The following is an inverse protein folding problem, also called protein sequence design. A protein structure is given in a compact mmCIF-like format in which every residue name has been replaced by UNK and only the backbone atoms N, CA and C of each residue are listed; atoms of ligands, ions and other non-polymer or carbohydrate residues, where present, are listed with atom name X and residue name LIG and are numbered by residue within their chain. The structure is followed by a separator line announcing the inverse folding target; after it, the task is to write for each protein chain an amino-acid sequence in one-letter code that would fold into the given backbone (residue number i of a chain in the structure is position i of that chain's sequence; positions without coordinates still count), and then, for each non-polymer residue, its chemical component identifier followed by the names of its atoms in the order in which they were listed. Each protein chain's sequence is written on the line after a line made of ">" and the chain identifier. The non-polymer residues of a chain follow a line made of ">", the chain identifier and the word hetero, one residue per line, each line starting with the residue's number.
data_IF_058969998205
#
_entry.id   IF_058969998205
#
_cell.length_a   1.000
_cell.length_b   1.000
_cell.length_c   1.000
_cell.angle_alpha   90.00
_cell.angle_beta   90.00
_cell.angle_gamma   90.00
#
_symmetry.space_group_name_H-M   'P 1'
#
loop_
_entity.id
_entity.type
_entity.pdbx_description
1 polymer ?
#
# COMPACT_ATOMS: atom_id res chain seq x y z
N UNK A 1 -35.34 49.13 -47.69
CA UNK A 1 -35.43 48.31 -46.31
C UNK A 1 -34.12 47.42 -46.72
N UNK A 2 -33.30 47.55 -45.90
CA UNK A 2 -31.78 46.78 -46.18
C UNK A 2 -32.30 45.13 -45.71
N UNK A 3 -32.49 44.25 -46.35
CA UNK A 3 -31.85 43.07 -46.45
C UNK A 3 -30.57 42.36 -46.52
N UNK A 4 -29.54 42.21 -45.14
CA UNK A 4 -28.55 41.99 -45.10
C UNK A 4 -28.46 40.03 -45.36
N UNK A 5 -27.75 39.20 -46.05
CA UNK A 5 -27.78 37.96 -46.02
C UNK A 5 -26.82 37.51 -45.01
N UNK A 6 -27.56 36.46 -44.30
CA UNK A 6 -26.60 35.99 -43.31
C UNK A 6 -26.18 33.96 -43.93
N UNK A 7 -25.06 33.80 -44.89
CA UNK A 7 -25.21 32.60 -45.46
C UNK A 7 -24.17 31.81 -44.51
N UNK A 8 -24.54 31.31 -43.39
CA UNK A 8 -23.21 30.86 -42.66
C UNK A 8 -22.16 29.78 -43.29
N UNK A 9 -21.06 30.29 -43.24
CA UNK A 9 -19.72 29.72 -43.71
C UNK A 9 -19.56 28.46 -42.66
N UNK A 10 -20.48 27.42 -42.61
CA UNK A 10 -19.82 25.95 -41.93
C UNK A 10 -18.63 25.67 -42.52
N UNK A 11 -17.90 25.98 -43.17
CA UNK A 11 -16.24 25.59 -43.94
C UNK A 11 -15.35 26.65 -42.93
N UNK A 12 -15.50 27.71 -42.70
CA UNK A 12 -14.37 28.03 -42.31
C UNK A 12 -14.33 27.67 -40.27
N UNK A 13 -15.79 27.48 -39.77
CA UNK A 13 -15.71 27.02 -38.00
C UNK A 13 -14.73 25.52 -38.22
N UNK A 14 -14.87 24.54 -39.37
CA UNK A 14 -14.68 22.89 -39.22
C UNK A 14 -12.64 22.86 -39.57
N UNK A 15 -12.60 24.06 -40.21
CA UNK A 15 -11.12 24.47 -40.51
C UNK A 15 -10.49 25.09 -38.95
N UNK A 16 -10.89 25.68 -38.67
CA UNK A 16 -10.22 26.65 -36.82
C UNK A 16 -10.02 25.30 -35.94
N UNK A 17 -11.34 24.13 -36.09
CA UNK A 17 -11.45 23.15 -35.35
C UNK A 17 -10.35 22.07 -35.51
N UNK A 18 -9.74 21.65 -36.69
CA UNK A 18 -8.77 20.55 -36.78
C UNK A 18 -7.25 21.60 -36.76
N UNK A 19 -7.03 23.01 -36.43
CA UNK A 19 -5.34 23.73 -36.21
C UNK A 19 -5.93 23.88 -34.92
N UNK A 20 -7.03 23.67 -34.25
CA UNK A 20 -6.86 23.78 -32.72
C UNK A 20 -6.43 22.46 -31.81
N UNK A 21 -6.91 21.71 -33.29
CA UNK A 21 -6.62 19.60 -32.31
C UNK A 21 -4.80 19.41 -32.68
N UNK A 22 -4.47 20.15 -34.22
CA UNK A 22 -3.40 19.78 -34.50
C UNK A 22 -1.99 20.59 -33.60
N UNK A 23 -2.33 21.92 -32.78
CA UNK A 23 -1.30 22.67 -31.95
C UNK A 23 -2.05 22.25 -30.72
N UNK A 24 -2.99 21.45 -30.41
CA UNK A 24 -3.27 20.36 -29.06
C UNK A 24 -2.26 19.59 -28.81
N UNK A 25 -2.28 18.45 -30.07
CA UNK A 25 -1.27 17.67 -29.92
C UNK A 25 0.02 17.85 -29.72
N UNK A 26 0.58 18.72 -30.40
CA UNK A 26 2.05 19.37 -30.03
C UNK A 26 2.71 19.55 -29.02
N UNK A 27 1.74 20.31 -27.77
CA UNK A 27 1.81 20.74 -26.73
C UNK A 27 1.79 19.86 -25.41
N UNK A 28 1.02 18.93 -25.84
CA UNK A 28 0.52 17.42 -25.40
C UNK A 28 1.30 16.87 -24.65
N UNK A 29 2.64 16.52 -25.06
CA UNK A 29 3.53 15.48 -24.81
C UNK A 29 4.72 16.14 -24.28
N UNK A 30 4.49 16.98 -23.76
CA UNK A 30 5.40 17.31 -22.10
C UNK A 30 4.66 16.44 -21.52
N UNK A 31 5.28 14.92 -21.31
CA UNK A 31 4.85 14.24 -20.26
C UNK A 31 5.66 15.14 -18.99
N UNK A 32 5.13 15.58 -18.32
CA UNK A 32 5.23 15.86 -16.63
C UNK A 32 5.66 14.90 -16.05
N UNK A 33 6.80 14.25 -16.69
CA UNK A 33 7.40 13.20 -15.38
C UNK A 33 7.21 13.78 -14.32
N UNK A 34 6.63 13.31 -13.39
CA UNK A 34 6.24 13.08 -11.90
C UNK A 34 7.40 12.59 -11.60
N UNK A 35 8.69 12.49 -11.53
CA UNK A 35 9.54 12.21 -10.95
C UNK A 35 9.29 11.73 -9.12
N UNK A 36 9.41 10.89 -9.14
CA UNK A 36 9.33 10.03 -7.77
C UNK A 36 10.21 11.09 -6.75
N UNK A 37 9.82 11.74 -5.80
CA UNK A 37 10.73 12.44 -5.26
C UNK A 37 11.17 11.83 -3.52
N UNK A 38 12.28 11.15 -3.85
CA UNK A 38 12.53 10.23 -3.16
C UNK A 38 12.82 10.66 -1.66
N UNK A 39 11.79 9.72 -0.52
CA UNK A 39 11.38 10.71 0.74
C UNK A 39 11.61 9.72 1.44
N UNK A 40 12.60 8.90 2.37
CA UNK A 40 13.27 7.79 2.93
C UNK A 40 11.79 8.08 4.43
N UNK A 41 11.80 9.31 5.07
CA UNK A 41 10.05 9.25 5.99
C UNK A 41 8.95 8.54 5.54
N UNK A 42 9.07 9.42 4.69
CA UNK A 42 7.27 8.39 4.00
C UNK A 42 8.19 7.02 3.37
N UNK A 43 8.73 6.87 3.06
CA UNK A 43 8.71 5.37 2.43
C UNK A 43 8.96 4.40 3.37
N UNK A 44 9.84 4.78 4.95
CA UNK A 44 10.09 4.18 5.68
C UNK A 44 9.05 4.15 7.14
N UNK A 45 8.02 5.35 6.83
CA UNK A 45 6.77 5.22 8.06
C UNK A 45 5.76 3.89 7.01
N UNK A 46 5.59 3.70 5.14
CA UNK A 46 5.11 2.85 5.07
C UNK A 46 5.47 1.36 4.90
N UNK A 47 6.94 1.36 5.16
CA UNK A 47 7.88 -0.31 5.14
C UNK A 47 7.56 -0.35 6.72
N UNK A 48 7.57 0.24 7.18
CA UNK A 48 7.65 -0.24 8.73
C UNK A 48 5.64 -1.06 9.36
N UNK A 49 5.21 0.07 8.80
CA UNK A 49 3.48 -0.23 8.93
C UNK A 49 3.47 -1.61 8.58
N UNK A 50 3.93 -1.57 6.89
CA UNK A 50 3.93 -2.86 5.91
C UNK A 50 4.20 -4.56 6.88
N UNK A 51 5.49 -4.32 7.03
CA UNK A 51 6.65 -4.92 7.83
C UNK A 51 5.99 -5.52 9.30
N UNK A 52 5.57 -4.54 9.84
CA UNK A 52 4.63 -4.81 11.19
C UNK A 52 3.26 -5.66 11.23
N UNK A 53 2.39 -5.28 9.96
CA UNK A 53 0.90 -5.99 9.25
C UNK A 53 0.97 -7.38 8.95
N UNK A 54 2.63 -7.61 8.53
CA UNK A 54 3.30 -8.86 7.81
C UNK A 54 3.55 -9.61 9.33
N UNK A 55 3.71 -9.10 10.01
CA UNK A 55 4.11 -10.07 11.44
C UNK A 55 2.81 -10.57 12.03
N UNK A 56 2.05 -9.60 12.08
CA UNK A 56 0.90 -10.04 12.61
C UNK A 56 0.31 -11.21 12.10
N UNK A 57 0.13 -11.38 11.17
CA UNK A 57 -0.52 -12.19 9.69
C UNK A 57 0.20 -13.55 10.47
N UNK A 58 1.72 -12.98 10.28
CA UNK A 58 2.33 -14.66 10.83
C UNK A 58 2.54 -15.24 12.27
N UNK A 59 2.13 -14.28 12.96
CA UNK A 59 1.79 -14.86 14.75
C UNK A 59 -0.05 -15.00 14.73
N UNK A 60 -0.89 -14.78 13.70
CA UNK A 60 -1.63 -15.19 13.87
C UNK A 60 -1.45 -16.98 12.96
N UNK A 61 -1.09 -16.72 11.85
CA UNK A 61 -0.65 -18.14 11.58
C UNK A 61 0.02 -19.09 12.29
N UNK A 62 0.72 -18.57 13.24
CA UNK A 62 1.43 -19.57 14.35
C UNK A 62 0.38 -19.80 15.38
N UNK A 63 -0.49 -19.02 15.71
CA UNK A 63 -1.57 -19.58 16.62
C UNK A 63 -2.35 -20.46 16.64
N UNK A 64 -3.49 -20.83 17.38
CA UNK A 64 -4.73 -21.89 17.28
C UNK A 64 -5.53 -21.72 15.92
N UNK A 65 -5.57 -20.24 15.36
CA UNK A 65 -6.05 -19.97 14.60
C UNK A 65 -5.81 -20.28 12.88
N UNK A 66 -4.55 -20.74 12.77
CA UNK A 66 -3.41 -21.19 11.72
C UNK A 66 -4.14 -21.60 10.99
N UNK A 67 -4.74 -22.56 10.93
CA UNK A 67 -5.94 -23.76 10.53
C UNK A 67 -7.06 -22.86 9.23
N UNK A 68 -7.13 -21.61 9.57
CA UNK A 68 -7.48 -20.75 8.51
C UNK A 68 -7.00 -20.46 7.02
N UNK A 69 -5.41 -20.42 7.53
CA UNK A 69 -4.54 -19.82 6.51
C UNK A 69 -4.37 -21.85 5.48
N UNK A 70 -4.66 -21.47 4.47
CA UNK A 70 -4.78 -22.51 3.44
C UNK A 70 -3.51 -22.89 2.68
N UNK A 71 -3.23 -21.43 2.56
CA UNK A 71 -1.33 -21.17 2.15
C UNK A 71 -0.75 -20.27 2.61
N UNK A 72 0.39 -21.01 3.21
CA UNK A 72 1.49 -20.17 3.74
C UNK A 72 2.26 -19.13 2.97
N UNK A 73 1.61 -18.00 2.41
CA UNK A 73 2.33 -17.09 1.36
C UNK A 73 3.27 -16.00 2.15
N UNK A 74 2.59 -15.43 3.09
CA UNK A 74 3.57 -14.37 3.97
C UNK A 74 4.61 -15.27 4.55
N UNK A 75 5.76 -14.06 4.54
CA UNK A 75 7.39 -14.59 4.72
C UNK A 75 7.85 -13.27 5.36
N UNK A 76 8.05 -13.00 6.10
CA UNK A 76 8.69 -11.72 6.89
C UNK A 76 10.58 -11.55 6.06
N UNK A 77 11.16 -12.23 6.07
CA UNK A 77 12.38 -11.94 5.02
C UNK A 77 12.26 -11.94 3.57
N UNK A 78 10.94 -12.40 2.82
CA UNK A 78 10.60 -11.79 1.67
C UNK A 78 10.34 -10.36 1.76
N UNK A 79 9.62 -10.03 2.67
CA UNK A 79 8.72 -8.64 2.64
C UNK A 79 10.15 -8.03 3.10
N UNK A 80 10.90 -8.24 3.74
CA UNK A 80 11.89 -7.26 4.36
C UNK A 80 12.87 -7.45 3.13
N UNK A 81 13.29 -8.25 1.89
CA UNK A 81 13.75 -8.19 1.02
C UNK A 81 13.76 -6.96 -0.49
N UNK A 82 12.27 -7.46 -0.45
CA UNK A 82 11.16 -6.25 -0.61
C UNK A 82 11.35 -4.79 -0.82
N UNK A 83 11.11 -4.80 0.87
CA UNK A 83 11.15 -3.26 1.10
C UNK A 83 12.99 -2.52 1.00
N UNK A 84 13.84 -3.34 1.02
CA UNK A 84 15.03 -3.34 1.44
C UNK A 84 15.27 -2.54 -0.33
N UNK A 85 15.09 -3.37 -1.20
CA UNK A 85 15.28 -2.84 -3.01
C UNK A 85 14.96 -1.39 -3.47
N UNK A 86 13.63 -0.96 -2.79
CA UNK A 86 13.25 0.15 -3.10
C UNK A 86 13.99 1.22 -2.40
N UNK A 87 14.65 1.05 -1.62
CA UNK A 87 15.38 1.87 -0.48
C UNK A 87 16.84 2.09 -0.39
N UNK A 88 17.68 3.46 -0.77
CA UNK A 88 18.61 4.08 -1.15
C UNK A 88 20.07 3.21 -0.24
N UNK A 89 21.25 2.96 -0.28
CA UNK A 89 21.92 2.00 0.62
C UNK A 89 22.31 2.70 1.72
N UNK A 90 21.87 3.70 2.29
CA UNK A 90 22.19 4.56 3.57
C UNK A 90 21.17 3.71 4.37
N UNK A 91 19.74 4.21 3.41
CA UNK A 91 18.55 3.83 4.11
C UNK A 91 18.42 2.48 4.12
N UNK A 92 18.70 1.43 3.49
CA UNK A 92 19.43 -0.15 3.90
C UNK A 92 19.79 -0.71 5.24
N UNK A 93 21.06 -0.17 5.05
CA UNK A 93 21.80 0.04 6.39
C UNK A 93 21.24 0.68 7.65
N UNK A 94 20.66 1.61 7.66
CA UNK A 94 19.69 1.59 8.95
C UNK A 94 18.32 0.92 9.08
N UNK A 95 17.50 0.43 8.36
CA UNK A 95 16.55 -0.31 8.25
C UNK A 95 17.02 -1.70 8.85
N UNK A 96 17.95 -2.31 7.99
CA UNK A 96 18.66 -3.57 8.66
C UNK A 96 19.28 -3.59 9.81
N UNK A 97 19.87 -2.42 10.32
CA UNK A 97 20.57 -2.00 11.42
C UNK A 97 19.05 -2.17 12.98
N UNK A 98 18.23 -1.40 12.47
CA UNK A 98 16.73 -1.63 12.95
C UNK A 98 16.03 -2.73 13.25
N UNK A 99 15.97 -3.88 11.93
CA UNK A 99 15.38 -4.98 12.39
C UNK A 99 15.96 -6.10 13.08
N UNK A 100 17.56 -5.49 13.50
CA UNK A 100 18.61 -6.24 13.91
C UNK A 100 18.69 -5.85 15.43
N UNK A 101 17.78 -5.01 15.96
CA UNK A 101 17.73 -4.18 17.00
C UNK A 101 16.68 -4.56 18.01
N UNK A 102 16.77 -4.72 19.23
CA UNK A 102 16.35 -5.05 20.54
C UNK A 102 14.78 -4.51 20.77
N UNK A 103 14.70 -3.22 20.15
CA UNK A 103 13.35 -2.62 19.79
C UNK A 103 12.80 -3.25 18.63
N UNK A 104 12.81 -3.73 17.44
CA UNK A 104 12.41 -4.69 16.80
C UNK A 104 11.79 -6.21 17.34
N UNK A 105 12.83 -6.30 18.08
CA UNK A 105 12.17 -7.79 18.64
C UNK A 105 11.70 -8.01 19.59
N UNK A 106 11.09 -7.06 20.62
CA UNK A 106 10.23 -6.45 21.45
C UNK A 106 8.70 -6.15 20.58
N UNK A 107 8.88 -5.23 19.43
CA UNK A 107 7.58 -5.18 18.78
C UNK A 107 6.58 -6.44 18.21
N UNK A 108 7.85 -7.64 17.89
CA UNK A 108 7.44 -8.45 17.51
C UNK A 108 6.70 -9.98 18.67
N UNK A 109 7.51 -9.62 19.89
CA UNK A 109 6.74 -10.32 20.99
C UNK A 109 5.55 -9.68 21.32
N UNK A 110 5.59 -7.96 21.17
CA UNK A 110 4.63 -6.98 21.43
C UNK A 110 3.01 -7.71 20.65
N UNK A 111 3.37 -7.80 19.18
CA UNK A 111 2.68 -8.48 18.11
C UNK A 111 1.81 -9.95 18.76
N UNK A 112 3.14 -10.57 19.02
CA UNK A 112 2.75 -12.13 18.95
C UNK A 112 1.12 -12.09 20.94
N UNK A 113 1.80 -11.26 21.78
CA UNK A 113 0.76 -11.10 22.57
C UNK A 113 -0.28 -10.45 22.45
N UNK A 114 -0.23 -9.50 21.29
CA UNK A 114 -1.51 -8.47 21.41
C UNK A 114 -2.42 -10.09 20.54
N UNK A 115 -2.11 -10.76 19.55
CA UNK A 115 -2.93 -12.25 18.79
C UNK A 115 -3.04 -12.69 20.32
N UNK A 116 -2.51 -13.64 21.23
CA UNK A 116 -2.51 -14.38 22.23
C UNK A 116 -3.77 -13.99 23.21
N UNK A 117 -3.77 -12.24 23.57
CA UNK A 117 -4.87 -11.69 24.12
C UNK A 117 -6.00 -11.43 23.47
N UNK A 118 -6.18 -11.16 22.70
CA UNK A 118 -7.46 -11.00 21.51
C UNK A 118 -8.24 -12.24 21.10
N UNK A 119 -7.17 -13.16 21.42
CA UNK A 119 -8.12 -15.25 21.47
C UNK A 119 -8.50 -15.32 22.68
N UNK A 120 -7.97 -15.19 23.74
CA UNK A 120 -8.15 -15.52 25.03
C UNK A 120 -9.13 -14.11 25.58
N UNK A 121 -8.94 -12.94 25.20
CA UNK A 121 -9.89 -11.76 25.67
C UNK A 121 -11.67 -12.42 24.82
N UNK A 122 -11.79 -13.11 23.63
CA UNK A 122 -12.64 -13.53 22.93
C UNK A 122 -13.03 -15.21 23.66
N UNK A 123 -12.26 -15.85 23.87
CA UNK A 123 -12.25 -17.26 24.17
C UNK A 123 -13.33 -17.38 25.71
N UNK A 124 -14.63 -18.06 25.57
CA UNK A 124 -14.86 -18.30 26.91
C UNK A 124 -15.97 -17.38 27.08
N UNK A 125 -16.15 -16.37 26.21
CA UNK A 125 -17.51 -15.61 26.03
C UNK A 125 -18.57 -16.47 25.64
N UNK A 126 -19.58 -16.35 26.27
CA UNK A 126 -21.04 -17.27 25.82
C UNK A 126 -21.24 -16.61 24.54
N UNK A 127 -21.05 -17.49 23.69
CA UNK A 127 -21.79 -17.40 22.36
C UNK A 127 -20.65 -17.16 21.03
N UNK A 128 -19.68 -17.46 21.32
CA UNK A 128 -18.40 -17.22 20.43
C UNK A 128 -17.81 -18.82 20.59
N UNK A 129 -17.59 -19.49 19.38
CA UNK A 129 -16.90 -20.44 19.29
C UNK A 129 -15.86 -20.35 18.52
N UNK A 130 -14.58 -21.43 18.47
CA UNK A 130 -13.21 -20.89 18.20
C UNK A 130 -12.86 -20.16 16.70
N UNK A 131 -14.26 -21.39 16.08
CA UNK A 131 -14.02 -20.72 14.31
C UNK A 131 -14.64 -19.43 14.28
N UNK A 132 -15.77 -18.90 14.89
CA UNK A 132 -15.89 -17.05 15.08
C UNK A 132 -15.07 -16.37 15.54
N UNK A 133 -14.13 -16.81 16.71
CA UNK A 133 -13.24 -15.98 17.02
C UNK A 133 -11.71 -15.82 16.13
N UNK A 134 -11.43 -16.99 15.60
CA UNK A 134 -10.80 -16.85 14.61
C UNK A 134 -10.83 -15.49 13.80
N UNK A 135 -12.23 -16.23 12.94
CA UNK A 135 -12.04 -15.37 11.78
C UNK A 135 -12.75 -13.87 12.42
N UNK A 136 -13.37 -13.57 13.26
CA UNK A 136 -13.12 -12.35 13.56
C UNK A 136 -11.59 -11.55 13.58
N UNK A 137 -10.87 -12.31 14.18
CA UNK A 137 -9.22 -11.78 14.47
C UNK A 137 -8.77 -11.84 13.09
N UNK A 138 -8.70 -13.05 12.48
CA UNK A 138 -8.16 -12.87 11.05
C UNK A 138 -9.23 -11.71 9.89
N UNK A 139 -9.64 -11.29 10.02
CA UNK A 139 -10.88 -10.56 9.11
C UNK A 139 -9.87 -9.08 9.64
N UNK A 140 -9.60 -8.78 10.62
CA UNK A 140 -9.03 -7.58 11.52
C UNK A 140 -7.80 -7.05 10.79
N UNK A 141 -7.03 -8.60 11.23
CA UNK A 141 -5.78 -8.53 10.88
C UNK A 141 -5.21 -8.57 9.40
N UNK A 142 -6.24 -9.37 8.83
CA UNK A 142 -6.54 -8.85 7.06
C UNK A 142 -6.16 -7.56 6.43
N UNK A 143 -7.84 -6.68 7.42
CA UNK A 143 -7.65 -5.80 6.79
C UNK A 143 -6.73 -4.69 7.43
N UNK A 144 -5.77 -4.42 8.12
CA UNK A 144 -4.80 -4.28 9.02
C UNK A 144 -3.81 -4.13 7.54
N UNK A 145 -3.71 -5.48 7.22
CA UNK A 145 -2.45 -5.47 6.45
C UNK A 145 -2.47 -5.15 4.82
N UNK A 146 -4.04 -5.64 4.36
CA UNK A 146 -4.48 -4.96 3.16
C UNK A 146 -4.23 -3.09 3.37
N UNK A 147 -4.29 -2.55 4.36
CA UNK A 147 -4.18 -1.16 4.36
C UNK A 147 -2.49 -0.79 4.52
N UNK A 148 -1.80 -1.47 4.96
CA UNK A 148 -0.60 -1.05 5.25
C UNK A 148 -0.32 -1.60 3.79
N UNK A 149 -0.49 -2.46 3.32
CA UNK A 149 0.22 -3.12 1.71
C UNK A 149 -0.25 -2.26 1.03
N UNK A 150 -1.39 -1.50 0.59
CA UNK A 150 -1.60 -0.10 0.06
C UNK A 150 -1.00 0.80 0.18
N UNK A 151 -0.85 1.65 1.35
CA UNK A 151 0.15 2.44 1.88
C UNK A 151 1.38 2.30 1.09
N UNK A 152 2.11 0.88 0.92
CA UNK A 152 3.23 0.85 0.82
C UNK A 152 3.33 0.87 -0.98
N UNK A 153 2.24 0.13 -1.36
CA UNK A 153 2.54 -0.06 -2.91
C UNK A 153 2.20 1.77 -3.77
N UNK A 154 1.87 2.50 -2.71
CA UNK A 154 1.32 3.84 -2.99
C UNK A 154 2.68 4.42 -2.82
N UNK A 155 3.48 4.63 -1.41
CA UNK A 155 5.06 5.15 -0.98
C UNK A 155 5.84 4.53 -2.00
N UNK A 156 6.44 3.22 -2.60
CA UNK A 156 6.93 2.20 -3.35
C UNK A 156 6.82 3.14 -5.10
N UNK A 157 5.78 3.80 -5.49
CA UNK A 157 5.69 4.18 -6.60
C UNK A 157 5.91 5.86 -6.74
N UNK A 158 5.65 6.26 -5.55
CA UNK A 158 5.88 8.04 -5.56
C UNK A 158 7.36 8.64 -4.49
N UNK A 159 7.81 7.91 -3.89
CA UNK A 159 8.94 8.00 -2.72
C UNK A 159 10.19 7.20 -3.35
N UNK A 160 9.94 6.93 -4.27
CA UNK A 160 11.09 5.97 -4.07
C UNK A 160 12.50 6.49 -5.37
N UNK A 161 13.82 5.49 -5.54
CA UNK A 161 14.59 5.94 -6.74
C UNK A 161 14.70 6.29 -7.65
#
# INVERSE_FOLDING_TARGET
>A
MIFHDEEMDYWGAFRKLIVSFAVGILLGLVSVSASAEYNSRKLGEAAGAYLNAVDMILQLQESKCGYLFKKKTYSFDRTVKEVLSYLRPNDQKELQAFLDGEEFRKGQEDNKRTIQESLRSLGGREGYDEKTICGMILSNTAMVHEYAKQKWEYAKSHYTK
#
